data_IF_805172831764
#
_entry.id   IF_805172831764
#
_cell.length_a   1.000
_cell.length_b   1.000
_cell.length_c   1.000
_cell.angle_alpha   90.00
_cell.angle_beta   90.00
_cell.angle_gamma   90.00
#
_symmetry.space_group_name_H-M   'P 1'
#
loop_
_entity.id
_entity.type
_entity.pdbx_description
1 polymer ?
#
# COMPACT_ATOMS: atom_id res chain seq x y z
N UNK A 1 -19.16 -14.22 -79.14
CA UNK A 1 -19.50 -12.65 -78.63
C UNK A 1 -19.84 -11.89 -77.37
N UNK A 2 -19.23 -11.50 -76.60
CA UNK A 2 -19.53 -10.48 -75.71
C UNK A 2 -19.04 -11.18 -74.32
N UNK A 3 -18.69 -10.24 -74.00
CA UNK A 3 -17.55 -10.38 -72.32
C UNK A 3 -18.69 -9.39 -71.62
N UNK A 4 -19.11 -10.30 -70.45
CA UNK A 4 -19.93 -9.64 -69.29
C UNK A 4 -18.50 -9.66 -68.05
N UNK A 5 -18.33 -8.23 -67.67
CA UNK A 5 -17.55 -8.17 -66.61
C UNK A 5 -18.00 -8.05 -65.24
N UNK A 6 -17.08 -9.16 -64.34
CA UNK A 6 -17.40 -9.46 -63.17
C UNK A 6 -16.93 -8.09 -62.48
N UNK A 7 -17.87 -7.25 -61.91
CA UNK A 7 -17.24 -6.22 -60.56
C UNK A 7 -17.18 -6.87 -59.32
N UNK A 8 -15.82 -7.11 -58.64
CA UNK A 8 -15.52 -7.70 -57.70
C UNK A 8 -16.08 -6.59 -56.26
N UNK A 9 -16.77 -7.29 -55.59
CA UNK A 9 -17.34 -6.10 -54.25
C UNK A 9 -16.28 -6.89 -53.22
N UNK A 10 -14.96 -5.83 -53.41
CA UNK A 10 -13.67 -6.44 -51.82
C UNK A 10 -14.86 -6.09 -50.86
N UNK A 11 -15.29 -7.58 -49.98
CA UNK A 11 -15.31 -7.43 -48.83
C UNK A 11 -13.69 -6.98 -47.65
N UNK A 12 -13.69 -6.00 -47.29
CA UNK A 12 -13.03 -6.20 -46.39
C UNK A 12 -13.28 -6.26 -44.63
N UNK A 13 -12.79 -7.44 -44.91
CA UNK A 13 -13.22 -7.79 -43.33
C UNK A 13 -12.07 -7.00 -42.56
N UNK A 14 -12.54 -6.25 -41.43
CA UNK A 14 -12.13 -5.32 -40.63
C UNK A 14 -11.97 -6.85 -39.30
N UNK A 15 -10.72 -7.88 -39.47
CA UNK A 15 -10.60 -8.43 -38.01
C UNK A 15 -10.51 -8.17 -36.92
N UNK A 16 -11.88 -7.60 -36.17
CA UNK A 16 -11.74 -7.24 -34.88
C UNK A 16 -11.20 -8.53 -34.15
N UNK A 17 -9.72 -7.89 -33.51
CA UNK A 17 -8.89 -8.46 -32.54
C UNK A 17 -9.91 -8.70 -31.23
N UNK A 18 -10.61 -9.36 -30.93
CA UNK A 18 -10.69 -9.73 -29.80
C UNK A 18 -10.04 -9.52 -28.72
N UNK A 19 -9.94 -8.75 -28.37
CA UNK A 19 -9.11 -8.09 -27.07
C UNK A 19 -9.80 -9.26 -26.22
N UNK A 20 -9.76 -10.56 -25.67
CA UNK A 20 -10.46 -11.33 -24.76
C UNK A 20 -9.99 -10.48 -23.48
N UNK A 21 -11.56 -10.62 -22.77
CA UNK A 21 -11.30 -9.26 -21.09
C UNK A 21 -10.79 -11.09 -20.54
N UNK A 22 -9.03 -10.98 -20.51
CA UNK A 22 -8.06 -12.01 -19.27
C UNK A 22 -9.09 -11.18 -18.28
N UNK A 23 -9.52 -12.41 -17.62
CA UNK A 23 -10.12 -12.52 -16.21
C UNK A 23 -8.61 -11.59 -15.01
N UNK A 24 -8.43 -10.51 -14.82
CA UNK A 24 -7.72 -9.79 -13.75
C UNK A 24 -7.30 -10.09 -12.96
N UNK A 25 -6.19 -10.85 -12.23
CA UNK A 25 -5.59 -11.43 -11.51
C UNK A 25 -5.93 -10.46 -10.07
N UNK A 26 -6.73 -10.85 -9.06
CA UNK A 26 -7.06 -10.46 -7.98
C UNK A 26 -5.98 -9.93 -6.89
N UNK A 27 -5.61 -9.00 -6.30
CA UNK A 27 -4.31 -8.72 -5.08
C UNK A 27 -4.99 -7.93 -4.09
N UNK A 28 -5.07 -8.60 -2.90
CA UNK A 28 -5.23 -7.68 -1.50
C UNK A 28 -4.33 -6.83 -1.09
N UNK A 29 -4.53 -5.66 -1.54
CA UNK A 29 -3.73 -4.83 -0.74
C UNK A 29 -4.44 -3.98 0.72
N UNK A 30 -2.77 -3.86 1.35
CA UNK A 30 -2.92 -3.02 2.52
C UNK A 30 -2.76 -2.17 2.52
N UNK A 31 -3.45 -1.09 2.73
CA UNK A 31 -3.98 -0.11 2.35
C UNK A 31 -4.32 0.74 3.59
N UNK A 32 -3.23 1.81 4.23
CA UNK A 32 -3.31 2.79 5.51
C UNK A 32 -3.66 3.77 5.26
N UNK A 33 -3.81 4.66 3.97
CA UNK A 33 -3.94 5.74 3.98
C UNK A 33 -3.02 6.86 3.61
N UNK A 34 -1.79 6.25 3.99
CA UNK A 34 -0.58 6.78 3.75
C UNK A 34 0.57 7.23 2.11
N UNK A 35 1.17 7.85 1.91
CA UNK A 35 1.28 8.06 1.26
C UNK A 35 2.21 6.62 0.39
N UNK A 36 2.80 5.65 1.42
CA UNK A 36 3.60 4.14 0.84
C UNK A 36 2.52 3.39 0.67
N UNK A 37 1.12 3.27 0.87
CA UNK A 37 0.83 2.14 1.06
C UNK A 37 -0.59 2.55 -0.34
N UNK A 38 -0.88 4.15 -0.82
CA UNK A 38 -1.35 4.89 -1.77
C UNK A 38 -0.66 4.65 -2.76
N UNK A 39 1.25 4.64 -3.18
CA UNK A 39 1.81 4.69 -4.02
C UNK A 39 1.95 2.35 -4.34
N UNK A 40 1.75 1.66 -3.50
CA UNK A 40 1.67 0.31 -3.73
C UNK A 40 0.39 0.44 -4.04
N UNK A 41 -0.63 0.74 -3.88
CA UNK A 41 -1.98 0.09 -4.66
C UNK A 41 -2.16 0.62 -6.03
N UNK A 42 -1.30 1.81 -6.51
CA UNK A 42 -0.86 2.26 -8.08
C UNK A 42 0.00 1.25 -8.57
N UNK A 43 0.85 1.06 -7.91
CA UNK A 43 2.10 -0.16 -8.66
C UNK A 43 1.29 -1.21 -8.78
N UNK A 44 0.46 -1.97 -8.04
CA UNK A 44 -0.71 -3.08 -7.94
C UNK A 44 -1.28 -3.07 -9.67
N UNK A 45 -1.77 -1.95 -9.35
CA UNK A 45 -2.54 -1.40 -10.69
C UNK A 45 -1.78 -1.69 -11.92
N UNK A 46 -0.63 -0.50 -11.89
CA UNK A 46 0.14 -0.69 -13.18
C UNK A 46 0.36 -2.26 -13.55
N UNK A 47 0.55 -3.10 -12.66
CA UNK A 47 0.73 -4.90 -12.98
C UNK A 47 -0.79 -5.13 -13.72
N UNK A 48 -1.56 -4.52 -13.56
CA UNK A 48 -2.71 -5.16 -13.58
C UNK A 48 -3.56 -6.19 -12.94
N UNK A 49 -3.05 -6.20 -11.57
CA UNK A 49 -4.02 -6.58 -10.66
C UNK A 49 -5.24 -5.61 -10.77
N UNK A 50 -6.31 -6.57 -10.36
CA UNK A 50 -7.90 -5.94 -9.66
C UNK A 50 -7.92 -6.22 -7.90
N UNK A 51 -7.56 -4.78 -7.59
CA UNK A 51 -7.03 -4.46 -6.01
C UNK A 51 -7.86 -4.54 -5.06
N UNK A 52 -8.01 -5.80 -4.04
CA UNK A 52 -9.16 -5.34 -3.00
C UNK A 52 -8.52 -4.99 -1.70
N UNK A 53 -8.76 -3.38 -1.36
CA UNK A 53 -8.08 -3.01 -0.08
C UNK A 53 -8.46 -3.58 0.74
N UNK A 54 -7.62 -3.79 2.19
CA UNK A 54 -7.69 -3.87 3.61
C UNK A 54 -7.09 -2.82 3.98
N UNK A 55 -7.98 -2.29 5.11
CA UNK A 55 -7.79 -0.97 5.99
C UNK A 55 -8.15 -2.01 7.40
N UNK A 56 -7.05 -1.53 8.73
CA UNK A 56 -7.73 -1.23 9.91
C UNK A 56 -7.51 -0.49 10.72
N UNK A 57 -8.40 -0.56 11.54
CA UNK A 57 -8.86 0.65 12.63
C UNK A 57 -8.51 -0.53 14.01
N UNK A 58 -7.52 -0.15 14.49
CA UNK A 58 -6.26 -0.88 15.40
C UNK A 58 -5.73 -0.51 16.79
N UNK A 59 -6.72 0.66 16.72
CA UNK A 59 -6.55 1.70 18.30
C UNK A 59 -5.79 2.21 17.67
N UNK A 60 -5.29 3.23 16.45
CA UNK A 60 -4.39 4.49 16.17
C UNK A 60 -5.24 5.56 16.98
N UNK A 61 -4.06 6.87 17.34
CA UNK A 61 -4.69 7.55 17.80
C UNK A 61 -5.41 8.66 16.92
N UNK A 62 -5.82 8.30 15.73
CA UNK A 62 -6.58 9.26 14.62
C UNK A 62 -7.73 8.61 14.01
N UNK A 63 -8.84 8.88 13.21
CA UNK A 63 -9.33 8.19 12.13
C UNK A 63 -8.78 8.81 11.03
N UNK A 64 -8.17 10.13 10.66
CA UNK A 64 -7.79 10.86 9.56
C UNK A 64 -7.10 9.64 8.19
N UNK A 65 -6.13 8.74 8.67
CA UNK A 65 -6.01 7.67 8.46
C UNK A 65 -6.73 6.78 7.66
N UNK A 66 -7.70 6.16 8.38
CA UNK A 66 -9.20 5.84 7.57
C UNK A 66 -10.09 6.10 6.57
N UNK A 67 -9.95 7.58 6.82
CA UNK A 67 -11.00 8.60 5.67
C UNK A 67 -10.22 8.75 4.82
N UNK A 68 -8.40 9.27 4.52
CA UNK A 68 -7.71 9.15 4.04
C UNK A 68 -7.64 8.11 2.94
N UNK A 69 -8.13 6.38 3.59
CA UNK A 69 -7.88 5.27 3.08
C UNK A 69 -9.20 4.87 2.21
N UNK A 70 -10.10 5.12 2.67
CA UNK A 70 -11.35 5.74 2.02
C UNK A 70 -10.82 6.23 0.32
N UNK A 71 -10.80 7.50 0.75
CA UNK A 71 -10.67 8.58 -0.41
C UNK A 71 -9.33 8.29 -1.58
N UNK A 72 -8.39 7.75 -1.22
CA UNK A 72 -7.48 6.63 -1.84
C UNK A 72 -7.34 5.63 -2.72
N UNK A 73 -8.56 4.82 -2.22
CA UNK A 73 -9.33 3.93 -2.85
C UNK A 73 -10.63 4.10 -3.99
N UNK A 74 -10.86 5.37 -3.35
CA UNK A 74 -11.79 5.81 -4.40
C UNK A 74 -11.52 6.57 -5.26
N UNK A 75 -10.50 6.83 -5.23
CA UNK A 75 -9.25 7.70 -6.60
C UNK A 75 -9.01 6.91 -6.94
N UNK A 76 -7.83 5.94 -6.99
CA UNK A 76 -7.40 4.72 -7.86
C UNK A 76 -8.20 3.99 -7.66
N UNK A 77 -9.25 3.61 -7.23
CA UNK A 77 -10.47 2.65 -8.23
C UNK A 77 -10.25 1.57 -7.39
N UNK A 78 -10.25 0.47 -6.71
CA UNK A 78 -10.73 -0.50 -5.99
C UNK A 78 -11.92 -1.61 -6.10
N UNK A 79 -12.08 -3.04 -6.35
CA UNK A 79 -12.90 -3.61 -6.79
C UNK A 79 -13.90 -4.50 -5.32
N UNK A 80 -12.60 -3.83 -4.62
CA UNK A 80 -13.56 -4.03 -2.80
C UNK A 80 -12.75 -3.25 -1.89
N UNK A 81 -13.14 -2.73 -0.67
CA UNK A 81 -12.43 -1.91 0.38
C UNK A 81 -13.09 -2.71 2.02
N UNK A 82 -12.61 -3.64 2.30
CA UNK A 82 -12.56 -4.02 3.79
C UNK A 82 -12.11 -3.29 4.50
N UNK A 83 -12.68 -2.61 5.53
CA UNK A 83 -12.39 -2.64 7.01
C UNK A 83 -12.68 -3.06 8.46
N UNK A 84 -11.38 -3.52 8.82
CA UNK A 84 -11.54 -4.55 9.65
C UNK A 84 -11.26 -4.12 11.17
N UNK A 85 -11.80 -4.02 12.37
CA UNK A 85 -11.27 -3.71 13.82
C UNK A 85 -10.46 -4.57 14.51
N UNK A 86 -9.83 -3.99 15.36
CA UNK A 86 -8.61 -5.29 15.88
C UNK A 86 -8.19 -3.66 17.04
N UNK A 87 -8.33 -3.97 18.17
CA UNK A 87 -7.67 -3.49 19.80
C UNK A 87 -6.48 -3.85 19.72
N UNK A 88 -5.73 -2.90 19.24
CA UNK A 88 -3.99 -3.18 19.82
C UNK A 88 -3.49 -2.34 21.09
N UNK A 89 -4.92 -1.39 21.36
CA UNK A 89 -4.64 -1.20 22.62
C UNK A 89 -4.56 -1.36 24.00
N UNK A 90 -5.13 -2.67 23.97
CA UNK A 90 -4.91 -3.85 24.66
C UNK A 90 -3.29 -4.16 24.81
N UNK A 91 -2.22 -4.20 24.04
CA UNK A 91 -1.31 -4.78 24.48
C UNK A 91 -0.37 -3.76 24.94
N UNK A 92 -0.81 -2.07 24.52
CA UNK A 92 0.07 -1.23 25.05
C UNK A 92 1.69 -1.64 23.94
N UNK A 93 2.25 -0.44 24.49
CA UNK A 93 3.96 -0.73 23.98
C UNK A 93 4.37 0.09 23.19
N UNK A 94 3.54 1.03 22.39
CA UNK A 94 4.21 1.79 21.75
C UNK A 94 3.50 3.46 21.37
N UNK A 95 4.01 4.22 21.23
CA UNK A 95 3.68 5.55 20.87
C UNK A 95 2.18 5.85 19.90
N UNK A 96 1.81 4.99 19.41
CA UNK A 96 0.99 4.94 18.62
C UNK A 96 -0.52 3.99 18.89
N UNK A 97 -0.60 3.49 20.42
CA UNK A 97 -0.90 2.87 20.58
C UNK A 97 -1.43 3.09 22.26
N UNK A 98 -0.58 3.58 22.62
CA UNK A 98 -0.54 3.87 23.99
C UNK A 98 0.13 5.73 24.76
N UNK A 99 -0.54 5.62 25.79
CA UNK A 99 -0.62 7.02 26.17
C UNK A 99 1.04 7.71 26.56
N UNK A 100 1.76 7.67 25.40
CA UNK A 100 3.14 7.74 24.87
C UNK A 100 2.95 8.52 24.25
N UNK A 101 3.88 10.14 24.41
CA UNK A 101 4.48 10.87 23.53
C UNK A 101 4.87 10.48 22.12
N UNK A 102 4.45 10.76 21.06
CA UNK A 102 5.29 11.14 20.12
C UNK A 102 6.56 11.88 19.61
N UNK A 103 7.32 10.98 19.25
CA UNK A 103 8.73 12.25 19.45
C UNK A 103 8.80 12.58 18.23
N UNK A 104 9.25 14.33 18.22
CA UNK A 104 9.13 15.37 17.38
C UNK A 104 10.74 15.41 17.05
N UNK A 105 11.14 16.15 15.68
CA UNK A 105 12.57 16.91 15.60
C UNK A 105 13.07 15.69 16.00
N UNK A 106 13.18 14.58 15.92
CA UNK A 106 14.37 13.91 16.19
C UNK A 106 15.56 14.09 15.18
N UNK A 107 16.57 13.90 15.68
CA UNK A 107 17.75 13.58 14.96
C UNK A 107 18.07 12.55 14.25
N UNK A 108 16.68 12.10 13.17
CA UNK A 108 17.20 11.04 12.86
C UNK A 108 17.76 10.70 11.37
N UNK A 109 18.56 11.28 11.04
CA UNK A 109 19.69 10.82 10.62
C UNK A 109 20.87 9.96 10.62
N UNK A 110 20.87 10.13 12.25
CA UNK A 110 21.56 9.59 13.00
C UNK A 110 21.06 7.63 13.12
N UNK A 111 21.17 7.09 11.85
CA UNK A 111 21.01 5.64 11.93
C UNK A 111 20.56 5.05 13.52
N UNK A 112 20.21 4.89 14.40
CA UNK A 112 20.55 4.24 15.51
C UNK A 112 19.75 2.86 14.91
N UNK A 113 20.54 1.81 15.81
CA UNK A 113 20.11 0.44 15.52
C UNK A 113 18.69 0.10 16.65
N UNK A 114 18.42 1.26 17.48
CA UNK A 114 17.51 0.75 18.34
C UNK A 114 15.98 0.83 17.64
N UNK A 115 15.24 0.09 18.27
CA UNK A 115 13.60 -0.13 17.67
C UNK A 115 12.92 1.19 18.04
N UNK A 116 12.29 1.93 17.54
CA UNK A 116 11.69 3.22 17.72
C UNK A 116 10.24 2.90 18.21
N UNK A 117 10.34 3.91 19.65
CA UNK A 117 8.73 3.69 20.32
C UNK A 117 7.86 4.21 19.25
N UNK A 118 7.45 4.54 18.33
CA UNK A 118 6.53 3.82 17.41
C UNK A 118 6.12 2.82 16.73
N UNK A 119 7.21 2.09 16.72
CA UNK A 119 6.92 0.38 16.74
C UNK A 119 6.12 0.09 17.44
N UNK A 120 4.74 -0.43 16.38
CA UNK A 120 3.81 -1.36 16.67
C UNK A 120 4.20 -2.56 17.40
N UNK A 121 4.07 -3.65 18.36
CA UNK A 121 4.79 -4.68 18.26
C UNK A 121 3.94 -5.87 17.19
N UNK A 122 4.79 -6.24 16.22
CA UNK A 122 4.11 -7.04 15.65
C UNK A 122 3.17 -6.80 14.63
N UNK A 123 2.79 -5.30 14.04
CA UNK A 123 1.52 -4.80 13.52
C UNK A 123 1.89 -5.58 12.06
N UNK A 124 2.82 -5.54 11.40
CA UNK A 124 2.44 -6.29 9.70
C UNK A 124 2.32 -7.57 10.36
N UNK A 125 2.98 -8.25 11.42
CA UNK A 125 2.30 -10.00 10.90
C UNK A 125 1.05 -10.15 11.37
N UNK A 126 0.34 -9.20 11.84
CA UNK A 126 -0.92 -9.47 12.25
C UNK A 126 -1.81 -8.69 11.29
N UNK A 127 -1.61 -7.68 10.70
CA UNK A 127 -2.06 -7.31 9.39
C UNK A 127 -1.60 -8.26 7.74
N UNK A 128 -0.79 -8.69 8.12
CA UNK A 128 -0.53 -9.85 7.09
C UNK A 128 -1.58 -11.31 7.08
N UNK A 129 -1.41 -11.76 8.40
CA UNK A 129 -2.41 -13.31 9.18
C UNK A 129 -3.87 -12.56 8.17
N UNK A 130 -4.31 -11.32 8.42
CA UNK A 130 -5.70 -11.03 8.08
C UNK A 130 -5.84 -11.38 6.52
N UNK A 131 -4.60 -10.14 5.71
CA UNK A 131 -4.57 -10.43 4.79
C UNK A 131 -4.29 -11.61 3.80
N UNK A 132 -3.80 -13.02 4.35
CA UNK A 132 -4.27 -14.29 4.30
C UNK A 132 -5.29 -14.67 4.01
N UNK A 133 -6.05 -14.83 5.49
CA UNK A 133 -7.50 -14.76 5.35
C UNK A 133 -8.30 -14.32 3.93
N UNK A 134 -8.38 -13.07 3.80
CA UNK A 134 -9.11 -11.98 2.55
C UNK A 134 -8.64 -12.54 1.55
N UNK A 135 -7.51 -12.66 1.03
CA UNK A 135 -6.86 -13.65 -0.11
C UNK A 135 -7.97 -14.81 -0.15
N UNK A 136 -7.66 -15.50 0.52
CA UNK A 136 -8.25 -16.88 0.38
C UNK A 136 -9.86 -16.65 0.06
N UNK A 137 -10.29 -15.76 1.02
CA UNK A 137 -11.89 -15.79 0.86
C UNK A 137 -11.84 -14.94 -1.07
N UNK A 138 -11.41 -14.03 -1.12
CA UNK A 138 -11.63 -13.61 -2.56
C UNK A 138 -11.22 -14.47 -3.98
N UNK A 139 -10.29 -15.56 -3.43
CA UNK A 139 -9.02 -16.58 -4.21
C UNK A 139 -8.38 -15.83 -4.85
N UNK A 140 -7.49 -14.98 -3.84
CA UNK A 140 -6.33 -14.16 -4.48
C UNK A 140 -5.26 -15.10 -3.71
N UNK A 141 -4.05 -15.27 -4.93
CA UNK A 141 -2.66 -15.45 -4.13
C UNK A 141 -1.62 -14.36 -3.72
N UNK A 142 -2.09 -12.92 -4.19
CA UNK A 142 -0.95 -12.17 -4.25
C UNK A 142 -1.67 -10.68 -3.06
N UNK A 143 -0.40 -10.54 -2.54
CA UNK A 143 -1.09 -9.75 -1.09
C UNK A 143 0.03 -8.60 -1.22
N UNK A 144 -0.10 -7.16 -1.03
CA UNK A 144 0.44 -6.18 -1.71
C UNK A 144 0.73 -5.29 -0.12
N UNK A 145 1.83 -4.85 0.23
CA UNK A 145 2.50 -4.32 1.74
C UNK A 145 3.05 -3.27 1.35
N UNK A 146 3.04 -1.61 1.42
CA UNK A 146 3.95 -0.99 1.77
C UNK A 146 5.19 -0.56 2.45
N UNK A 147 5.88 -1.66 2.93
CA UNK A 147 6.83 -1.88 3.62
C UNK A 147 8.27 -1.31 3.36
N UNK A 148 8.89 -0.41 3.52
CA UNK A 148 10.08 0.23 3.54
C UNK A 148 11.47 -0.25 4.46
N UNK A 149 12.42 -1.15 4.16
CA UNK A 149 13.43 -1.09 4.97
C UNK A 149 14.60 -0.18 4.95
N UNK A 150 14.94 1.11 4.30
CA UNK A 150 15.38 2.34 4.09
C UNK A 150 14.65 3.04 5.26
N UNK A 151 13.56 3.53 5.02
CA UNK A 151 12.93 4.86 5.95
C UNK A 151 12.52 4.30 7.33
N UNK A 152 12.29 3.08 7.40
CA UNK A 152 11.72 2.34 8.64
C UNK A 152 12.94 0.93 8.96
N UNK A 153 14.17 0.93 8.65
CA UNK A 153 14.81 0.52 9.12
C UNK A 153 14.86 -0.24 10.46
N UNK A 154 14.61 0.52 11.51
CA UNK A 154 14.45 -0.11 13.16
C UNK A 154 12.98 -0.68 12.91
N UNK A 155 12.60 -0.64 12.31
CA UNK A 155 11.22 -1.66 12.57
C UNK A 155 11.56 -3.24 12.04
N UNK A 156 11.18 -4.48 13.16
CA UNK A 156 11.95 -5.53 12.37
C UNK A 156 10.70 -6.59 11.62
N UNK A 157 9.61 -5.95 11.38
CA UNK A 157 8.40 -6.58 10.67
C UNK A 157 8.30 -5.67 9.07
N UNK A 158 9.34 -5.12 8.89
CA UNK A 158 9.80 -3.96 7.30
C UNK A 158 10.80 -5.03 6.89
N UNK A 159 12.03 -5.61 7.57
CA UNK A 159 13.07 -6.13 7.06
C UNK A 159 12.80 -7.28 5.67
N UNK A 160 13.56 -7.28 4.76
CA UNK A 160 12.93 -8.45 3.49
C UNK A 160 13.24 -10.08 4.45
N UNK A 161 14.03 -10.09 4.92
CA UNK A 161 14.36 -11.70 5.90
C UNK A 161 13.10 -11.85 6.48
N UNK A 162 12.16 -10.91 6.83
CA UNK A 162 10.75 -11.24 7.86
C UNK A 162 9.98 -11.41 6.69
N UNK A 163 9.91 -10.49 5.84
CA UNK A 163 8.91 -10.74 4.44
C UNK A 163 9.21 -12.32 3.64
N UNK A 164 9.95 -12.61 3.73
CA UNK A 164 10.08 -14.01 3.42
C UNK A 164 9.89 -14.95 3.91
N UNK A 165 10.35 -14.80 5.61
CA UNK A 165 10.04 -15.84 6.23
C UNK A 165 8.18 -16.21 6.63
N UNK A 166 7.32 -14.52 6.51
CA UNK A 166 6.00 -14.78 6.42
C UNK A 166 5.61 -15.97 5.24
N UNK A 167 6.00 -15.23 3.55
CA UNK A 167 5.61 -15.89 2.71
C UNK A 167 5.48 -17.45 2.58
N UNK A 168 7.19 -18.17 3.26
CA UNK A 168 7.24 -19.27 3.02
C UNK A 168 6.22 -19.94 4.08
N UNK A 169 5.87 -19.49 5.37
CA UNK A 169 5.14 -19.53 6.49
C UNK A 169 3.46 -19.66 5.84
N UNK A 170 2.93 -18.39 5.35
CA UNK A 170 2.21 -18.37 4.25
C UNK A 170 1.47 -19.40 3.19
N UNK A 171 2.48 -20.13 2.78
CA UNK A 171 2.37 -20.95 1.31
C UNK A 171 2.00 -22.75 2.50
N UNK A 172 2.54 -22.72 3.68
CA UNK A 172 2.48 -23.81 4.77
C UNK A 172 1.04 -23.96 5.14
N UNK A 173 0.61 -22.67 5.18
CA UNK A 173 -0.75 -22.33 6.49
C UNK A 173 -1.90 -22.02 5.40
N UNK A 174 -1.69 -22.16 4.11
CA UNK A 174 -3.04 -21.80 3.01
C UNK A 174 -3.58 -23.02 2.62
N UNK A 175 -4.46 -22.69 2.43
CA UNK A 175 -5.15 -24.07 1.15
C UNK A 175 -4.58 -23.58 -0.54
N UNK A 176 -4.14 -22.52 -1.03
CA UNK A 176 -3.40 -22.51 -2.11
C UNK A 176 -2.31 -22.92 -2.21
N UNK A 177 -1.45 -22.84 -0.50
CA UNK A 177 -0.21 -23.51 -0.95
C UNK A 177 -0.08 -25.15 -0.79
N UNK A 178 -1.32 -25.59 -0.06
CA UNK A 178 -1.30 -27.08 0.29
C UNK A 178 -1.94 -27.83 -1.32
N UNK A 179 -2.96 -27.03 -1.35
CA UNK A 179 -3.36 -27.71 -2.44
C UNK A 179 -3.05 -27.87 -3.86
N UNK A 180 -1.66 -26.92 -4.05
CA UNK A 180 -0.76 -26.46 -5.54
C UNK A 180 -1.85 -25.76 -6.48
N UNK A 181 -2.77 -24.87 -5.99
CA UNK A 181 -3.45 -24.24 -6.90
C UNK A 181 -2.74 -22.50 -6.79
N UNK A 182 -1.79 -22.67 -6.82
CA UNK A 182 -0.70 -21.68 -6.53
C UNK A 182 -0.19 -21.23 -5.22
N UNK A 183 0.85 -20.50 -5.49
CA UNK A 183 1.76 -19.79 -4.00
C UNK A 183 1.61 -18.80 -3.79
N UNK A 184 1.01 -18.70 -2.38
CA UNK A 184 0.89 -17.21 -1.81
C UNK A 184 2.41 -16.18 -2.25
N UNK A 185 2.44 -14.98 -2.42
CA UNK A 185 3.32 -14.19 -3.25
C UNK A 185 2.90 -12.91 -2.47
N UNK A 186 3.76 -12.66 -1.35
CA UNK A 186 3.99 -11.14 -0.85
C UNK A 186 4.72 -9.92 -1.86
N UNK A 187 4.01 -9.04 -2.36
CA UNK A 187 4.39 -8.53 -2.86
C UNK A 187 5.26 -6.81 -1.71
N UNK A 188 6.33 -6.70 -2.06
CA UNK A 188 6.94 -6.11 -1.31
C UNK A 188 7.42 -4.17 -2.35
N UNK A 189 6.95 -3.91 -3.14
CA UNK A 189 7.50 -2.88 -4.45
C UNK A 189 8.31 -1.85 -3.92
N UNK A 190 8.23 -1.18 -2.57
CA UNK A 190 8.52 -0.19 -2.16
C UNK A 190 9.97 -0.48 -1.22
N UNK A 191 10.15 -1.60 -0.98
CA UNK A 191 11.23 -1.98 0.44
C UNK A 191 12.56 -1.43 0.48
N UNK A 192 13.15 -1.39 -0.96
CA UNK A 192 14.19 -0.48 -1.61
C UNK A 192 14.27 0.92 -2.34
N UNK A 193 13.16 1.05 -2.21
CA UNK A 193 13.05 2.56 -2.63
C UNK A 193 12.88 3.64 -1.37
N UNK A 194 13.55 4.85 -1.44
CA UNK A 194 13.94 5.92 -1.06
C UNK A 194 12.20 6.78 -0.84
N UNK A 195 11.97 7.35 0.22
CA UNK A 195 10.72 8.17 -0.04
C UNK A 195 10.68 8.94 -1.45
N UNK A 196 11.89 9.77 -1.62
CA UNK A 196 11.72 10.69 -3.20
C UNK A 196 11.69 9.52 -4.55
N UNK A 197 11.75 8.72 -4.52
CA UNK A 197 11.82 7.71 -5.64
C UNK A 197 9.90 7.13 -5.32
N UNK A 198 9.92 6.85 -4.27
CA UNK A 198 8.33 6.42 -4.40
C UNK A 198 7.35 7.40 -4.69
N UNK A 199 7.18 8.94 -4.48
CA UNK A 199 6.71 9.51 -4.27
C UNK A 199 7.18 10.16 -5.64
N UNK A 200 8.36 10.12 -6.34
CA UNK A 200 8.28 10.26 -8.32
C UNK A 200 7.64 9.27 -8.88
N UNK A 201 7.49 7.70 -8.34
CA UNK A 201 6.77 6.82 -8.67
C UNK A 201 5.12 6.83 -8.63
N UNK A 202 4.93 7.41 -7.75
CA UNK A 202 3.49 7.25 -6.89
C UNK A 202 3.02 8.41 -8.02
N UNK A 203 3.70 9.73 -8.45
CA UNK A 203 2.81 11.25 -9.07
C UNK A 203 3.34 10.80 -10.42
N UNK A 204 4.17 9.77 -10.93
CA UNK A 204 3.78 9.44 -12.33
C UNK A 204 2.92 8.30 -12.41
N UNK A 205 2.50 7.56 -11.93
CA UNK A 205 1.30 6.70 -11.49
C UNK A 205 -0.29 7.34 -11.28
N UNK A 206 -0.05 9.04 -10.92
CA UNK A 206 -1.09 9.81 -10.91
C UNK A 206 -1.64 9.50 -9.47
N UNK A 207 -1.50 9.21 -8.40
CA UNK A 207 -1.58 9.44 -6.97
C UNK A 207 -1.49 10.89 -6.87
N UNK A 208 -3.05 10.59 -5.98
CA UNK A 208 -2.80 12.02 -5.51
C UNK A 208 -2.40 12.45 -4.04
N UNK A 209 -1.47 13.07 -3.85
CA UNK A 209 -0.96 12.44 -2.34
C UNK A 209 -1.63 13.36 -1.45
N UNK A 210 -2.35 14.87 -2.19
CA UNK A 210 -3.46 15.27 -1.20
C UNK A 210 -4.60 14.36 -0.28
N UNK A 211 -4.88 13.42 -0.87
CA UNK A 211 -6.01 12.56 -0.37
C UNK A 211 -5.20 11.65 0.58
N UNK A 212 -3.92 11.78 0.54
CA UNK A 212 -3.14 10.51 2.11
C UNK A 212 -3.03 11.84 3.15
N UNK A 213 -2.85 10.72 4.11
CA UNK A 213 -2.08 11.08 5.77
C UNK A 213 -1.27 10.19 6.19
N UNK A 214 -0.10 10.39 6.73
CA UNK A 214 1.33 9.98 7.30
C UNK A 214 1.31 10.40 8.73
N UNK A 215 0.71 11.74 9.22
CA UNK A 215 1.52 11.92 10.25
C UNK A 215 0.84 10.95 11.47
N UNK A 216 1.65 10.85 12.48
CA UNK A 216 1.26 10.14 13.85
C UNK A 216 0.72 11.14 14.68
N UNK A 217 0.25 12.22 15.22
CA UNK A 217 0.37 13.45 15.68
C UNK A 217 -0.09 14.76 15.31
N UNK A 218 -1.01 14.39 14.64
CA UNK A 218 -2.03 15.32 13.63
C UNK A 218 -2.78 16.24 14.83
N UNK A 219 -3.33 17.49 14.50
CA UNK A 219 -3.89 18.57 15.12
C UNK A 219 -5.75 17.89 14.93
N UNK A 220 -6.34 18.54 16.25
CA UNK A 220 -7.61 17.98 16.39
C UNK A 220 -8.41 18.67 15.21
N UNK A 221 -7.94 19.53 14.06
CA UNK A 221 -8.28 19.43 12.50
C UNK A 221 -7.90 18.47 11.20
N UNK A 222 -7.31 17.73 11.69
CA UNK A 222 -6.52 16.74 10.80
C UNK A 222 -4.81 17.16 9.95
N UNK A 223 -4.93 18.56 10.09
CA UNK A 223 -3.33 18.58 9.98
C UNK A 223 -1.98 18.03 10.51
N UNK A 224 -1.42 17.77 9.32
CA UNK A 224 0.00 17.11 9.90
C UNK A 224 0.72 17.72 10.74
N UNK A 225 1.82 17.38 11.98
CA UNK A 225 2.23 18.17 12.73
C UNK A 225 3.46 18.54 11.87
N UNK A 226 4.06 18.68 10.95
CA UNK A 226 5.31 18.66 10.81
C UNK A 226 6.85 18.28 11.27
N UNK A 227 6.51 17.73 12.14
CA UNK A 227 7.64 17.31 13.19
C UNK A 227 7.98 15.53 13.97
N UNK A 228 6.86 15.06 13.69
CA UNK A 228 7.14 13.75 13.97
C UNK A 228 7.95 12.67 12.39
N UNK A 229 8.54 11.80 12.30
CA UNK A 229 9.52 11.03 12.05
C UNK A 229 8.35 11.05 10.61
N UNK A 230 7.30 10.15 10.30
CA UNK A 230 6.60 10.12 9.19
C UNK A 230 6.33 11.91 8.12
N UNK A 231 6.42 12.55 9.06
CA UNK A 231 6.13 14.26 8.19
C UNK A 231 7.49 14.43 7.73
N UNK A 232 8.68 14.04 9.21
CA UNK A 232 10.14 14.51 8.47
C UNK A 232 10.22 14.19 7.35
N UNK A 233 10.48 12.64 7.00
CA UNK A 233 10.84 11.79 5.90
C UNK A 233 9.90 11.84 4.48
N UNK A 234 8.42 12.40 4.88
CA UNK A 234 7.42 13.21 3.66
C UNK A 234 7.75 14.38 3.11
N UNK A 235 8.34 15.25 4.27
CA UNK A 235 8.67 16.43 3.62
C UNK A 235 10.20 16.93 2.64
N UNK A 236 11.06 16.28 3.55
CA UNK A 236 12.24 15.46 2.92
C UNK A 236 12.10 14.74 1.37
N UNK A 237 11.35 13.46 0.95
CA UNK A 237 10.96 12.83 0.19
C UNK A 237 10.51 13.88 -1.22
N UNK A 238 9.33 14.96 -0.89
CA UNK A 238 8.68 16.21 -1.63
C UNK A 238 9.80 16.65 -2.68
N UNK A 239 10.62 17.19 -1.09
CA UNK A 239 11.64 18.59 -1.39
C UNK A 239 12.97 17.47 -2.32
N UNK A 240 13.66 16.52 -2.37
CA UNK A 240 14.53 16.03 -3.07
C UNK A 240 13.79 16.18 -4.30
N UNK A 241 12.73 15.46 -4.64
CA UNK A 241 11.65 15.32 -6.04
C UNK A 241 11.42 16.77 -7.20
N UNK A 242 11.89 17.82 -5.87
CA UNK A 242 11.67 19.18 -6.12
C UNK A 242 10.13 19.94 -6.03
N UNK A 243 9.12 18.80 -5.84
CA UNK A 243 8.02 19.22 -5.68
C UNK A 243 7.87 19.59 -4.46
N UNK A 244 6.31 20.29 -3.92
CA UNK A 244 5.63 21.20 -2.82
C UNK A 244 5.19 20.12 -2.33
N UNK A 245 4.82 19.34 -0.96
CA UNK A 245 3.90 18.37 -0.48
C UNK A 245 2.41 19.13 -0.47
N UNK A 246 1.73 18.54 -1.04
CA UNK A 246 0.01 19.15 -0.95
C UNK A 246 -0.58 19.25 0.33
N UNK A 247 -0.23 18.63 1.61
CA UNK A 247 -0.73 18.40 2.84
C UNK A 247 -0.66 20.23 3.46
N UNK A 248 -1.92 19.83 4.10
CA UNK A 248 -1.13 21.41 5.25
C UNK A 248 -1.02 20.72 6.32
N UNK A 249 0.25 21.64 6.74
CA UNK A 249 0.75 21.16 8.18
C UNK A 249 0.17 22.77 9.42
N UNK A 250 -0.11 21.82 10.48
CA UNK A 250 -0.10 22.89 11.74
C UNK A 250 1.50 23.47 11.75
N UNK A 251 0.77 24.82 12.30
CA UNK A 251 2.22 25.60 12.90
C UNK A 251 3.01 25.50 13.86
#
# INVERSE_FOLDING_TARGET
MEKISDSAFGFNIVIMRNFGIGIMKKAVILLSGGLDSATCLALAREKGFSPYALSFRYGQRHEFELDSAKAVASSLGVSGHVITNIDLRAFGGSALTDDIDVPKDSDKFSITEDIPITYVPARNTIFLSFSLAYAEVIGSNDIYIGVNALDYSGYPDCRPEYINSFQNMANLATRAGVEGDGSIIIHTPLINMTKAEIIRKGTQLGVDYSLTHSCYDPNVDGASCGHCDACLLRLKGFKEVGLTDPLTYSD
#
